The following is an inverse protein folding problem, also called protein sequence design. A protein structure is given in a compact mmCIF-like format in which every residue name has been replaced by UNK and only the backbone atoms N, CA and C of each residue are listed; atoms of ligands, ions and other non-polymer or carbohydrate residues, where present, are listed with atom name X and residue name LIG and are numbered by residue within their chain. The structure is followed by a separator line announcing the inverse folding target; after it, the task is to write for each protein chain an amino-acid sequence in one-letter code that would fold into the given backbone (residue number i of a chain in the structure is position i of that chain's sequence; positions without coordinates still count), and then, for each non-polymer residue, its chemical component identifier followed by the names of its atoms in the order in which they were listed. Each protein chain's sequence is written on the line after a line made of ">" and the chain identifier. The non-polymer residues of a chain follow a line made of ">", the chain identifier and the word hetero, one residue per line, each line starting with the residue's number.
data_IF_728194901321
#
_entry.id   IF_728194901321
#
_cell.length_a   1.000
_cell.length_b   1.000
_cell.length_c   1.000
_cell.angle_alpha   90.00
_cell.angle_beta   90.00
_cell.angle_gamma   90.00
#
_symmetry.space_group_name_H-M   'P 1'
#
loop_
_entity.id
_entity.type
_entity.pdbx_description
1 polymer ?
#
# COMPACT_ATOMS: atom_id res chain seq x y z
N UNK A 1 -3.17 -15.25 7.94
CA UNK A 1 -5.01 -14.83 7.94
C UNK A 1 -4.95 -13.40 7.23
N UNK A 2 -6.19 -13.14 7.08
CA UNK A 2 -6.63 -11.72 6.43
C UNK A 2 -7.61 -11.60 7.08
N UNK A 3 -7.55 -10.20 8.03
CA UNK A 3 -8.80 -9.60 9.04
C UNK A 3 -9.28 -8.68 7.95
N UNK A 4 -10.80 -8.51 8.28
CA UNK A 4 -11.81 -7.75 7.50
C UNK A 4 -12.58 -7.07 8.21
N UNK A 5 -12.74 -5.65 8.28
CA UNK A 5 -13.88 -5.31 9.00
C UNK A 5 -15.26 -5.45 8.27
N UNK A 6 -15.81 -5.87 9.07
CA UNK A 6 -17.94 -6.05 8.23
C UNK A 6 -17.86 -5.03 7.98
N UNK A 7 -18.07 -3.52 8.29
CA UNK A 7 -18.61 -2.66 8.17
C UNK A 7 -16.94 -1.70 8.26
N UNK A 8 -16.78 -1.24 6.67
CA UNK A 8 -16.36 -0.02 6.26
C UNK A 8 -16.66 0.58 6.79
N UNK A 9 -15.66 1.83 7.67
CA UNK A 9 -16.18 2.55 8.72
C UNK A 9 -16.54 4.15 8.07
N UNK A 10 -17.94 4.24 7.63
CA UNK A 10 -18.90 5.12 7.66
C UNK A 10 -18.06 6.88 8.06
N UNK A 11 -16.89 6.46 7.45
CA UNK A 11 -15.72 7.76 7.84
C UNK A 11 -17.28 9.23 8.12
N UNK A 12 -17.03 10.12 8.48
CA UNK A 12 -18.00 11.65 8.65
C UNK A 12 -17.91 11.88 7.61
N UNK A 13 -17.47 11.51 6.40
CA UNK A 13 -17.74 12.11 4.80
C UNK A 13 -18.57 10.64 3.83
N UNK A 14 -18.91 9.80 4.26
CA UNK A 14 -19.47 8.68 3.35
C UNK A 14 -18.61 8.02 2.38
N UNK A 15 -17.25 8.31 2.91
CA UNK A 15 -16.19 7.85 2.35
C UNK A 15 -16.22 6.49 2.27
N UNK A 16 -16.24 5.48 1.30
CA UNK A 16 -16.19 4.14 1.75
C UNK A 16 -15.24 4.00 1.00
N UNK A 17 -14.41 2.47 1.02
CA UNK A 17 -13.70 2.24 -0.55
C UNK A 17 -13.96 1.70 -1.95
N UNK A 18 -13.86 2.26 -2.71
CA UNK A 18 -14.57 1.81 -4.26
C UNK A 18 -14.32 0.72 -4.08
N UNK A 19 -16.15 -0.11 -4.88
CA UNK A 19 -15.90 -1.27 -5.46
C UNK A 19 -15.31 -1.73 -6.27
N UNK A 20 -14.33 -0.17 -6.98
CA UNK A 20 -13.25 -1.51 -8.11
C UNK A 20 -11.97 -1.70 -7.18
N UNK A 21 -11.54 -0.43 -5.87
CA UNK A 21 -10.42 -1.08 -4.98
C UNK A 21 -10.78 -2.58 -4.50
N UNK A 22 -12.05 -3.10 -3.85
CA UNK A 22 -12.72 -4.06 -3.26
C UNK A 22 -12.18 -5.48 -4.15
N UNK A 23 -13.17 -5.44 -6.20
CA UNK A 23 -12.59 -6.17 -6.28
C UNK A 23 -11.24 -6.76 -6.40
N UNK A 24 -9.94 -5.24 -7.08
CA UNK A 24 -8.86 -5.40 -7.15
C UNK A 24 -8.01 -6.32 -6.05
N UNK A 25 -8.53 -6.06 -4.37
CA UNK A 25 -8.06 -6.50 -3.30
C UNK A 25 -8.57 -7.66 -3.24
N UNK A 26 -10.15 -8.61 -3.38
CA UNK A 26 -10.44 -9.75 -3.81
C UNK A 26 -9.58 -10.50 -4.74
N UNK A 27 -9.59 -9.76 -5.77
CA UNK A 27 -8.90 -10.64 -6.77
C UNK A 27 -7.19 -10.90 -6.52
N UNK A 28 -6.37 -9.68 -5.26
CA UNK A 28 -4.88 -9.82 -4.61
C UNK A 28 -4.92 -11.45 -4.03
N UNK A 29 -6.30 -11.38 -3.19
CA UNK A 29 -6.33 -12.10 -2.04
C UNK A 29 -6.56 -13.41 -3.06
N UNK A 30 -7.32 -13.79 -3.61
CA UNK A 30 -7.54 -15.13 -4.42
C UNK A 30 -6.22 -15.19 -4.94
N UNK A 31 -5.52 -14.38 -5.51
CA UNK A 31 -3.91 -14.82 -6.23
C UNK A 31 -3.25 -15.76 -5.23
N UNK A 32 -3.24 -14.49 -4.10
CA UNK A 32 -2.40 -15.09 -3.07
C UNK A 32 -2.68 -16.19 -2.38
N UNK A 33 -4.02 -16.58 -2.26
CA UNK A 33 -4.48 -18.24 -2.00
C UNK A 33 -4.12 -19.21 -2.47
N UNK A 34 -3.98 -18.70 -4.11
CA UNK A 34 -3.21 -19.66 -4.64
C UNK A 34 -2.04 -20.23 -4.68
N UNK A 35 -1.29 -18.99 -4.80
CA UNK A 35 -0.09 -19.46 -4.27
C UNK A 35 0.38 -19.99 -3.38
N UNK A 36 -0.39 -19.50 -1.95
CA UNK A 36 0.10 -20.19 -0.98
C UNK A 36 -0.53 -22.10 -1.33
N UNK A 37 -2.07 -22.44 -1.42
CA UNK A 37 -2.40 -23.80 -1.84
C UNK A 37 -1.31 -24.12 -2.71
N UNK A 38 -0.21 -23.89 -3.88
CA UNK A 38 0.68 -24.81 -4.35
C UNK A 38 2.10 -25.32 -3.25
N UNK A 39 2.03 -24.30 -2.31
CA UNK A 39 3.08 -24.40 -1.12
C UNK A 39 2.13 -25.06 0.02
N UNK A 40 1.05 -25.87 -0.04
CA UNK A 40 0.33 -26.80 0.80
C UNK A 40 -0.46 -25.71 1.82
N UNK A 41 -0.86 -24.78 2.02
CA UNK A 41 -0.81 -23.53 2.70
C UNK A 41 -2.58 -22.85 2.25
N UNK A 42 -3.08 -21.81 3.16
CA UNK A 42 -4.12 -21.32 2.52
C UNK A 42 -4.01 -19.93 3.59
N UNK A 43 -5.09 -18.81 2.97
CA UNK A 43 -5.46 -17.31 3.94
C UNK A 43 -6.58 -18.14 4.62
N UNK A 44 -6.47 -17.80 5.78
CA UNK A 44 -7.94 -17.70 5.92
C UNK A 44 -8.31 -15.82 6.60
N UNK A 45 -9.80 -15.93 5.69
CA UNK A 45 -10.42 -14.42 5.95
C UNK A 45 -11.51 -14.45 6.91
N UNK A 46 -11.36 -13.52 7.93
CA UNK A 46 -11.87 -13.70 9.25
C UNK A 46 -12.50 -12.13 9.25
N UNK A 47 -14.03 -12.14 8.98
CA UNK A 47 -14.82 -10.82 9.08
C UNK A 47 -15.05 -10.45 10.07
N UNK A 48 -15.04 -9.54 11.09
CA UNK A 48 -14.75 -8.77 12.38
C UNK A 48 -15.32 -7.98 12.23
N UNK A 49 -16.47 -7.72 13.22
CA UNK A 49 -17.40 -6.49 13.30
C UNK A 49 -16.87 -6.23 15.19
N UNK A 50 -15.59 -6.62 15.93
CA UNK A 50 -15.32 -6.00 16.94
C UNK A 50 -13.73 -6.79 17.35
N UNK A 51 -12.97 -5.70 18.13
CA UNK A 51 -11.66 -6.63 18.90
C UNK A 51 -12.11 -7.50 19.13
N UNK A 52 -12.91 -7.67 20.06
CA UNK A 52 -13.50 -9.14 20.82
C UNK A 52 -13.47 -10.40 19.80
N UNK A 53 -13.80 -10.15 18.26
CA UNK A 53 -14.26 -11.41 17.27
C UNK A 53 -12.56 -11.78 16.87
N UNK A 54 -11.82 -10.75 17.24
CA UNK A 54 -10.22 -10.84 16.87
C UNK A 54 -9.55 -11.68 18.15
N UNK A 55 -9.73 -11.27 19.12
CA UNK A 55 -9.56 -11.59 20.43
C UNK A 55 -9.95 -13.46 20.49
N UNK A 56 -10.93 -13.93 20.37
CA UNK A 56 -11.90 -14.76 19.73
C UNK A 56 -11.12 -15.84 19.53
N UNK A 57 -10.60 -15.97 18.17
CA UNK A 57 -9.96 -16.15 17.16
C UNK A 57 -8.20 -16.14 17.67
N UNK A 58 -8.05 -15.59 18.26
CA UNK A 58 -6.09 -15.73 19.46
C UNK A 58 -6.58 -16.60 20.01
N UNK A 59 -7.57 -16.43 20.88
CA UNK A 59 -8.23 -17.32 21.97
C UNK A 59 -8.00 -19.28 21.41
N UNK A 60 -8.74 -19.18 19.97
CA UNK A 60 -9.00 -20.26 19.55
C UNK A 60 -7.00 -20.84 18.97
N UNK A 61 -6.67 -20.40 18.39
CA UNK A 61 -5.31 -20.70 17.56
C UNK A 61 -4.26 -20.78 18.92
N UNK A 62 -4.39 -19.87 20.02
CA UNK A 62 -3.62 -19.83 21.07
C UNK A 62 -1.64 -19.95 20.67
N UNK A 63 -1.51 -18.57 19.56
CA UNK A 63 -0.06 -19.18 18.82
C UNK A 63 0.84 -18.19 19.90
N UNK A 64 1.98 -18.95 20.06
CA UNK A 64 3.65 -18.26 20.30
C UNK A 64 3.45 -16.79 19.84
N UNK A 65 3.74 -16.60 18.25
CA UNK A 65 4.10 -15.40 17.64
C UNK A 65 2.77 -14.87 17.17
N UNK A 66 3.04 -13.79 16.68
CA UNK A 66 1.49 -12.76 15.54
C UNK A 66 3.03 -11.62 15.03
N UNK A 67 2.87 -12.17 13.82
CA UNK A 67 3.58 -11.13 12.83
C UNK A 67 1.98 -10.10 12.23
N UNK A 68 2.81 -9.23 11.78
CA UNK A 68 2.64 -8.03 11.02
C UNK A 68 2.81 -7.04 10.00
N UNK A 69 2.61 -6.57 8.81
CA UNK A 69 3.25 -5.84 8.42
C UNK A 69 2.56 -4.23 9.08
N UNK A 70 3.62 -3.09 9.21
CA UNK A 70 2.99 -1.67 10.11
C UNK A 70 2.69 -1.34 8.89
N UNK A 71 1.47 -0.32 8.97
CA UNK A 71 0.53 0.42 8.19
C UNK A 71 -0.01 1.29 8.57
N UNK A 72 0.26 2.67 8.12
CA UNK A 72 -0.21 3.72 8.66
C UNK A 72 -1.38 4.11 9.97
N UNK A 73 -1.11 4.11 10.51
CA UNK A 73 -3.00 4.15 11.85
C UNK A 73 -3.86 4.91 10.36
N UNK A 74 -4.60 4.66 10.32
CA UNK A 74 -6.22 5.09 9.76
C UNK A 74 -6.74 5.54 11.37
N UNK A 75 -7.77 6.59 11.09
CA UNK A 75 -8.49 6.95 12.11
C UNK A 75 -9.12 5.53 13.25
N UNK A 76 -9.03 5.79 14.32
CA UNK A 76 -9.74 4.93 15.13
C UNK A 76 -9.50 3.14 15.18
N UNK A 77 -8.37 2.65 14.31
CA UNK A 77 -7.14 1.36 14.54
C UNK A 77 -6.94 1.11 15.46
N UNK A 78 -7.37 0.85 16.97
CA UNK A 78 -6.22 0.28 17.72
C UNK A 78 -6.35 -0.79 18.62
N UNK A 79 -6.94 -1.99 17.61
CA UNK A 79 -7.01 -3.51 17.63
C UNK A 79 -5.71 -3.52 18.10
N UNK A 80 -4.49 -3.40 17.68
CA UNK A 80 -3.20 -4.26 17.93
C UNK A 80 -2.73 -3.68 18.92
N UNK A 81 -2.79 -2.38 19.88
CA UNK A 81 -2.62 -2.10 21.37
C UNK A 81 -3.11 -2.80 22.26
N UNK A 82 -4.73 -2.87 21.66
CA UNK A 82 -5.69 -3.90 22.42
C UNK A 82 -5.38 -5.26 22.67
N UNK A 83 -5.22 -6.02 21.33
CA UNK A 83 -4.58 -6.92 21.63
C UNK A 83 -3.12 -7.57 21.97
N UNK A 84 -2.45 -6.45 21.96
CA UNK A 84 -0.81 -6.68 22.72
C UNK A 84 -0.65 -6.72 24.35
N UNK A 85 -1.41 -5.78 24.32
CA UNK A 85 -2.10 -5.45 26.39
C UNK A 85 -2.72 -6.91 26.86
N UNK A 86 -3.61 -7.47 26.01
CA UNK A 86 -4.44 -8.54 26.92
C UNK A 86 -3.77 -9.76 26.79
N UNK A 87 -2.76 -10.27 25.63
CA UNK A 87 -2.28 -11.15 25.45
C UNK A 87 -0.29 -11.29 25.73
N UNK A 88 -0.13 -10.80 27.25
CA UNK A 88 1.14 -10.11 27.51
C UNK A 88 2.23 -11.19 27.00
N UNK A 89 1.84 -12.91 26.70
CA UNK A 89 2.63 -13.75 26.76
C UNK A 89 3.22 -14.26 25.38
N UNK A 90 2.11 -13.64 24.57
CA UNK A 90 2.21 -13.40 23.04
C UNK A 90 3.53 -12.62 22.08
N UNK A 91 4.24 -13.37 21.63
CA UNK A 91 5.30 -12.52 20.78
C UNK A 91 4.76 -11.60 20.15
N UNK A 92 4.56 -10.61 20.22
CA UNK A 92 3.90 -9.19 19.18
C UNK A 92 4.83 -9.36 18.03
N UNK A 93 5.32 -9.37 16.43
CA UNK A 93 6.17 -8.74 15.77
C UNK A 93 5.68 -7.53 14.83
N UNK A 94 6.05 -6.78 14.64
CA UNK A 94 5.27 -5.97 13.63
C UNK A 94 6.74 -5.10 13.19
N UNK A 95 6.47 -5.41 11.90
CA UNK A 95 7.85 -5.55 10.72
C UNK A 95 7.26 -4.21 9.43
N UNK A 96 8.37 -3.10 8.90
CA UNK A 96 8.44 -2.32 8.15
C UNK A 96 8.56 -3.25 6.93
N UNK A 97 7.79 -3.61 6.17
CA UNK A 97 7.73 -4.50 4.66
C UNK A 97 7.35 -3.40 3.69
N UNK A 98 6.68 -1.84 3.48
CA UNK A 98 6.58 -1.48 2.79
C UNK A 98 7.71 -0.77 2.22
N UNK A 99 8.47 -0.21 3.07
CA UNK A 99 10.07 0.76 2.49
C UNK A 99 10.98 0.10 1.80
N UNK A 100 11.77 0.46 1.30
CA UNK A 100 13.03 0.37 0.78
C UNK A 100 14.00 0.65 1.68
N UNK A 101 13.96 1.20 2.37
CA UNK A 101 15.25 0.70 3.83
C UNK A 101 14.51 0.60 5.04
N UNK A 102 15.24 -0.25 5.68
CA UNK A 102 14.97 -0.15 7.36
C UNK A 102 15.12 0.60 8.14
N UNK A 103 14.51 0.72 9.23
CA UNK A 103 15.26 1.64 10.25
C UNK A 103 16.72 2.37 10.56
N UNK A 104 16.59 0.69 10.68
CA UNK A 104 18.74 0.60 11.18
C UNK A 104 19.55 1.17 10.00
N UNK A 105 18.78 1.67 9.17
CA UNK A 105 19.83 1.96 7.68
C UNK A 105 19.36 3.34 8.00
N UNK A 106 18.38 4.34 8.88
CA UNK A 106 18.05 5.92 8.40
C UNK A 106 19.39 6.55 9.37
N UNK A 107 20.08 7.41 8.27
CA UNK A 107 20.61 8.12 8.75
C UNK A 107 20.52 9.43 10.12
N UNK A 108 19.10 9.01 10.87
CA UNK A 108 18.84 10.33 11.84
C UNK A 108 18.10 9.49 12.28
N UNK A 109 17.53 10.78 13.99
CA UNK A 109 16.67 9.40 14.78
C UNK A 109 15.49 10.23 14.03
N UNK A 110 13.99 9.64 14.99
CA UNK A 110 12.74 9.77 14.85
C UNK A 110 12.94 11.44 14.84
N UNK A 111 13.41 12.10 16.17
CA UNK A 111 13.35 13.54 16.67
C UNK A 111 13.83 14.70 15.74
N UNK A 112 14.85 13.86 14.73
CA UNK A 112 15.47 14.69 13.61
C UNK A 112 14.85 14.27 12.03
N UNK A 113 13.62 13.77 12.10
CA UNK A 113 13.30 13.66 10.74
C UNK A 113 13.08 14.58 9.49
N UNK A 114 13.86 14.77 8.86
CA UNK A 114 13.50 15.65 7.93
C UNK A 114 12.31 16.61 7.70
N UNK A 115 12.21 17.89 7.82
CA UNK A 115 11.11 18.45 7.40
C UNK A 115 10.94 18.55 6.05
N UNK A 116 11.19 18.21 5.05
CA UNK A 116 11.20 18.21 3.52
C UNK A 116 11.29 17.37 2.77
N UNK A 117 11.13 16.74 1.63
CA UNK A 117 11.53 15.49 1.08
C UNK A 117 13.24 15.83 0.50
N UNK A 118 13.34 17.09 -0.16
CA UNK A 118 14.41 17.60 -0.80
C UNK A 118 15.72 17.12 0.63
N UNK A 119 15.31 17.55 1.90
CA UNK A 119 16.49 16.93 3.19
C UNK A 119 16.45 15.68 3.29
N UNK A 120 15.54 14.94 3.17
CA UNK A 120 15.14 13.44 3.30
C UNK A 120 15.56 12.56 1.87
N UNK A 121 15.66 13.00 1.07
CA UNK A 121 16.00 12.57 -0.19
C UNK A 121 17.60 12.79 0.54
N UNK A 122 18.22 13.76 -0.03
CA UNK A 122 19.84 13.97 0.23
C UNK A 122 20.59 13.24 1.53
N UNK A 123 19.71 12.75 2.63
CA UNK A 123 19.95 11.90 3.45
C UNK A 123 20.74 10.04 3.21
N UNK A 124 19.15 10.12 2.27
CA UNK A 124 19.07 8.73 1.72
C UNK A 124 19.62 7.95 0.59
N UNK A 125 19.75 9.12 -0.09
CA UNK A 125 19.75 8.62 -1.96
C UNK A 125 20.95 7.77 -2.65
N UNK A 126 22.44 7.88 -1.24
CA UNK A 126 23.33 7.24 -1.76
C UNK A 126 23.86 5.99 -0.97
N UNK A 127 22.09 5.44 -0.05
CA UNK A 127 22.06 4.41 0.89
C UNK A 127 22.08 3.30 -0.34
N UNK A 128 22.20 2.07 0.54
CA UNK A 128 22.60 0.74 -0.44
C UNK A 128 20.91 0.16 -0.37
N UNK A 129 19.76 0.20 -1.24
CA UNK A 129 18.99 -0.93 -1.17
C UNK A 129 19.43 -2.30 -1.18
N UNK A 130 18.83 -2.91 -0.21
CA UNK A 130 18.71 -4.35 -0.04
C UNK A 130 18.04 -4.92 -1.66
N UNK A 131 19.00 -5.93 -1.58
CA UNK A 131 17.92 -6.66 -2.95
C UNK A 131 16.41 -7.40 -2.17
N UNK A 132 15.65 -7.93 -3.04
CA UNK A 132 14.26 -8.41 -2.36
C UNK A 132 14.54 -9.83 -1.97
N UNK A 133 13.58 -10.09 -0.94
CA UNK A 133 14.05 -11.22 -0.46
C UNK A 133 13.24 -12.68 -1.20
N UNK A 134 13.98 -13.75 -1.35
CA UNK A 134 13.55 -14.44 -2.22
C UNK A 134 12.47 -15.20 -1.17
N UNK A 135 11.48 -15.78 -2.60
CA UNK A 135 10.60 -16.61 -2.32
C UNK A 135 10.73 -17.65 -1.39
N UNK A 136 9.58 -18.59 -0.49
CA UNK A 136 9.78 -19.50 0.30
C UNK A 136 9.62 -20.58 -0.78
N UNK A 137 9.91 -21.91 -0.83
CA UNK A 137 10.12 -23.03 -1.65
C UNK A 137 9.21 -23.87 -0.83
N UNK A 138 8.63 -23.64 0.01
CA UNK A 138 8.33 -24.69 1.06
C UNK A 138 7.35 -23.83 2.28
N UNK A 139 5.98 -23.80 2.95
CA UNK A 139 5.80 -24.04 4.12
C UNK A 139 5.32 -24.85 4.95
N UNK A 140 5.03 -24.34 6.06
CA UNK A 140 4.50 -25.65 7.04
C UNK A 140 3.10 -25.78 6.77
N UNK A 141 2.27 -27.09 7.11
CA UNK A 141 0.85 -27.49 6.82
C UNK A 141 -0.15 -26.49 7.48
N UNK A 142 -1.03 -25.82 7.48
CA UNK A 142 -2.09 -24.92 7.70
C UNK A 142 -2.16 -25.72 9.16
N UNK A 143 -3.05 -25.07 9.88
CA UNK A 143 -3.45 -25.20 11.71
C UNK A 143 -4.55 -25.79 11.17
N UNK A 144 -5.01 -27.27 11.56
CA UNK A 144 -5.96 -28.17 11.90
C UNK A 144 -7.25 -27.72 12.73
N UNK A 145 -7.87 -26.62 12.29
CA UNK A 145 -8.81 -26.04 12.99
C UNK A 145 -10.04 -25.77 11.95
N UNK A 146 -11.08 -25.44 12.89
CA UNK A 146 -12.17 -25.14 12.04
C UNK A 146 -12.20 -24.51 10.94
N UNK A 147 -13.42 -24.87 9.87
CA UNK A 147 -13.51 -24.14 8.53
C UNK A 147 -14.03 -23.03 8.44
N UNK A 148 -14.62 -22.45 9.99
CA UNK A 148 -15.41 -21.44 10.13
C UNK A 148 -15.04 -20.36 9.73
N UNK A 149 -13.64 -20.21 8.96
CA UNK A 149 -12.39 -18.65 8.88
C UNK A 149 -11.94 -19.40 7.14
N UNK A 150 -12.65 -20.10 6.72
CA UNK A 150 -12.38 -19.81 5.32
C UNK A 150 -13.48 -19.62 4.20
N UNK A 151 -13.56 -18.18 4.53
CA UNK A 151 -15.36 -17.66 3.65
C UNK A 151 -14.24 -17.05 2.17
N UNK A 152 -14.93 -17.85 1.32
CA UNK A 152 -14.25 -17.33 -0.33
C UNK A 152 -13.99 -15.87 -0.70
N UNK A 153 -12.99 -15.37 -1.25
CA UNK A 153 -13.43 -14.52 -1.72
C UNK A 153 -14.05 -14.20 -3.03
N UNK A 154 -14.98 -13.12 -3.44
CA UNK A 154 -15.36 -13.06 -4.88
C UNK A 154 -15.00 -11.64 -5.35
N UNK A 155 -14.98 -12.35 -6.75
CA UNK A 155 -14.15 -11.04 -7.48
C UNK A 155 -14.79 -10.97 -9.07
N UNK A 156 -15.54 -9.48 -9.42
CA UNK A 156 -15.54 -9.71 -10.81
C UNK A 156 -14.57 -9.13 -11.32
N UNK A 157 -14.79 -9.39 -12.95
CA UNK A 157 -13.90 -8.25 -13.65
C UNK A 157 -13.62 -6.70 -13.46
N UNK A 158 -12.59 -6.24 -13.26
CA UNK A 158 -12.00 -4.78 -12.91
C UNK A 158 -11.37 -4.79 -14.00
N UNK A 159 -11.08 -3.29 -14.46
CA UNK A 159 -10.11 -2.41 -15.26
C UNK A 159 -8.60 -3.33 -15.21
N UNK A 160 -7.98 -2.99 -13.69
CA UNK A 160 -7.06 -3.45 -13.64
C UNK A 160 -6.98 -5.14 -12.91
N UNK A 161 -6.23 -5.96 -13.06
CA UNK A 161 -6.05 -7.67 -12.77
C UNK A 161 -5.04 -7.31 -10.99
N UNK A 162 -5.30 -7.29 -9.94
CA UNK A 162 -5.07 -7.97 -8.87
C UNK A 162 -3.82 -8.98 -8.86
N UNK A 163 -3.52 -8.85 -7.63
CA UNK A 163 -2.10 -10.27 -7.77
C UNK A 163 -1.13 -9.61 -7.36
N UNK A 164 0.32 -10.66 -7.15
CA UNK A 164 1.52 -10.57 -7.33
C UNK A 164 2.21 -10.79 -8.58
N UNK A 165 1.46 -12.20 -9.36
CA UNK A 165 2.07 -12.45 -10.73
C UNK A 165 1.26 -11.20 -11.99
N UNK A 166 0.46 -10.83 -11.68
CA UNK A 166 0.01 -9.62 -12.35
C UNK A 166 1.14 -8.20 -12.38
N UNK A 167 1.13 -7.63 -10.95
CA UNK A 167 2.10 -6.63 -10.97
C UNK A 167 3.54 -7.51 -11.82
N UNK A 168 4.29 -8.40 -10.95
CA UNK A 168 5.47 -8.73 -11.36
C UNK A 168 5.74 -9.01 -13.04
N UNK A 169 4.02 -9.40 -13.74
CA UNK A 169 4.13 -9.53 -15.35
C UNK A 169 4.38 -7.76 -16.23
N UNK A 170 3.84 -6.93 -15.45
CA UNK A 170 3.58 -5.31 -15.66
C UNK A 170 4.78 -4.71 -15.77
N UNK A 171 5.54 -5.11 -14.69
CA UNK A 171 7.14 -5.08 -14.12
C UNK A 171 7.73 -5.01 -15.02
N UNK A 172 8.04 -6.56 -15.39
CA UNK A 172 8.66 -6.89 -16.43
C UNK A 172 8.40 -6.01 -17.87
N UNK A 173 7.29 -6.08 -18.43
CA UNK A 173 7.10 -5.52 -19.37
C UNK A 173 7.46 -4.04 -19.43
N UNK A 174 7.12 -3.28 -18.27
CA UNK A 174 7.44 -2.02 -18.28
C UNK A 174 9.12 -2.10 -18.81
N UNK A 175 9.99 -2.84 -18.33
CA UNK A 175 11.11 -2.68 -18.03
C UNK A 175 11.91 -3.60 -19.73
N UNK A 176 11.28 -4.31 -20.29
CA UNK A 176 11.65 -4.86 -21.18
C UNK A 176 11.47 -3.79 -22.28
N UNK A 177 10.51 -2.78 -22.94
CA UNK A 177 10.56 -1.59 -23.28
C UNK A 177 11.30 -0.49 -22.93
N UNK A 178 11.46 0.20 -24.02
CA UNK A 178 12.50 1.91 -23.37
C UNK A 178 11.26 2.72 -22.78
N UNK A 179 9.92 2.47 -22.44
CA UNK A 179 9.52 3.99 -21.57
C UNK A 179 10.70 4.19 -20.11
N UNK A 180 10.98 3.41 -19.46
CA UNK A 180 11.70 4.06 -18.61
C UNK A 180 12.95 4.87 -18.59
N UNK A 181 13.57 5.07 -20.08
CA UNK A 181 14.56 6.06 -20.60
C UNK A 181 14.06 7.22 -21.06
N UNK A 182 12.54 7.43 -21.11
CA UNK A 182 11.56 8.35 -21.70
C UNK A 182 10.44 8.90 -20.13
N UNK A 183 10.57 8.54 -19.24
CA UNK A 183 9.67 8.11 -18.25
C UNK A 183 9.45 10.12 -17.81
N UNK A 184 10.87 10.87 -17.12
CA UNK A 184 10.82 12.03 -17.07
C UNK A 184 10.09 13.08 -17.74
N UNK A 185 10.12 12.58 -19.09
CA UNK A 185 9.51 13.39 -20.40
C UNK A 185 8.20 13.23 -19.92
N UNK A 186 7.80 12.05 -20.09
CA UNK A 186 6.37 11.76 -20.01
C UNK A 186 4.98 11.83 -18.99
N UNK A 187 6.20 11.75 -17.68
CA UNK A 187 5.36 11.49 -16.34
C UNK A 187 4.38 12.64 -16.01
N UNK A 188 4.30 13.71 -17.07
CA UNK A 188 3.03 14.50 -16.62
C UNK A 188 2.00 14.74 -17.53
N UNK A 189 1.93 13.66 -18.75
CA UNK A 189 0.81 13.93 -18.84
C UNK A 189 -0.09 12.95 -18.57
N UNK A 190 -1.48 13.39 -19.09
CA UNK A 190 -2.65 13.24 -18.03
C UNK A 190 -3.36 11.70 -18.25
N UNK A 191 -3.02 11.65 -19.74
CA UNK A 191 -3.49 10.23 -20.50
C UNK A 191 -2.71 9.26 -20.71
N UNK A 192 -2.67 7.86 -21.38
CA UNK A 192 -1.87 7.25 -22.14
C UNK A 192 -1.02 6.13 -20.69
N UNK A 193 -1.17 4.85 -20.82
CA UNK A 193 -0.90 3.51 -20.03
C UNK A 193 0.56 3.75 -19.86
N UNK A 194 1.77 4.14 -21.32
CA UNK A 194 3.02 3.99 -21.10
C UNK A 194 3.77 5.41 -20.67
N UNK A 195 2.95 6.31 -20.45
CA UNK A 195 3.23 7.41 -19.82
C UNK A 195 4.23 7.35 -18.68
N UNK A 196 3.46 7.00 -17.65
CA UNK A 196 3.94 6.35 -16.40
C UNK A 196 4.50 5.05 -16.20
N UNK A 197 4.84 4.61 -14.85
CA UNK A 197 4.94 3.26 -14.53
C UNK A 197 3.86 2.66 -14.52
N UNK A 198 2.71 2.85 -13.97
CA UNK A 198 1.22 2.46 -13.16
C UNK A 198 1.75 1.63 -12.21
N UNK A 199 2.59 1.29 -11.38
CA UNK A 199 2.75 0.43 -10.45
C UNK A 199 2.56 0.39 -8.96
N UNK A 200 1.60 2.03 -8.87
CA UNK A 200 0.83 2.26 -8.02
C UNK A 200 0.02 1.57 -7.47
N UNK A 201 -1.06 0.83 -8.68
CA UNK A 201 -1.70 0.22 -8.49
C UNK A 201 -1.48 -1.35 -7.42
N UNK A 202 -0.81 -2.38 -7.78
CA UNK A 202 0.14 -3.23 -7.08
C UNK A 202 0.90 -2.83 -5.54
N UNK A 203 1.85 -1.44 -5.65
CA UNK A 203 2.54 -0.99 -4.68
C UNK A 203 1.26 -1.01 -3.54
N UNK A 204 0.24 -1.03 -3.81
CA UNK A 204 -0.72 -0.08 -2.66
C UNK A 204 -1.05 -0.99 -2.04
N UNK A 205 -1.18 -1.98 -2.29
CA UNK A 205 -2.02 -3.39 -1.54
C UNK A 205 -0.29 -4.36 -1.36
N UNK A 206 0.79 -4.23 -1.99
CA UNK A 206 1.85 -5.19 -1.50
C UNK A 206 2.09 -6.18 -2.48
N UNK A 207 1.31 -5.94 -3.63
CA UNK A 207 1.75 -7.02 -4.86
C UNK A 207 2.69 -7.35 -5.65
N UNK A 208 3.24 -5.69 -5.42
CA UNK A 208 4.81 -5.38 -5.72
C UNK A 208 5.37 -4.53 -3.78
N UNK A 209 6.32 -5.12 -4.62
CA UNK A 209 7.48 -4.09 -3.25
C UNK A 209 8.46 -3.09 -3.76
N UNK A 210 8.44 -2.24 -3.17
CA UNK A 210 9.13 -0.96 -3.57
C UNK A 210 10.79 -1.33 -4.13
N UNK A 211 11.35 -2.80 -3.10
CA UNK A 211 12.66 -2.91 -3.28
C UNK A 211 12.67 -3.93 -5.24
N UNK A 212 11.24 -5.15 -5.01
CA UNK A 212 11.10 -5.61 -6.24
C UNK A 212 11.26 -4.53 -7.83
N UNK A 213 10.64 -3.08 -7.74
CA UNK A 213 10.85 -2.12 -8.46
C UNK A 213 12.25 -1.87 -8.84
N UNK A 214 12.74 -1.19 -7.27
CA UNK A 214 14.21 -1.06 -7.43
C UNK A 214 15.26 -1.73 -8.31
N UNK A 215 15.29 -3.13 -8.05
CA UNK A 215 15.98 -3.80 -8.13
C UNK A 215 15.39 -4.08 -10.12
N UNK A 216 14.19 -4.48 -9.98
CA UNK A 216 13.99 -4.24 -11.65
C UNK A 216 14.60 -3.27 -12.81
N UNK A 217 14.64 -1.57 -12.16
CA UNK A 217 15.05 -0.69 -12.71
C UNK A 217 16.53 -0.97 -12.94
N UNK A 218 17.04 -1.34 -11.34
CA UNK A 218 18.83 -1.56 -11.87
C UNK A 218 18.81 -3.01 -12.80
N UNK A 219 18.51 -3.84 -13.01
CA UNK A 219 18.32 -4.63 -14.10
C UNK A 219 18.23 -4.11 -15.07
N UNK A 220 17.19 -3.22 -15.47
CA UNK A 220 17.32 -1.84 -16.46
C UNK A 220 18.41 -1.12 -16.66
N UNK A 221 18.82 -0.21 -16.14
CA UNK A 221 19.63 0.15 -16.42
C UNK A 221 21.58 -0.55 -16.84
N UNK A 222 21.66 -1.48 -16.08
CA UNK A 222 22.70 -2.30 -16.92
C UNK A 222 22.69 -2.66 -17.99
N UNK A 223 21.37 -3.11 -18.78
CA UNK A 223 21.51 -3.70 -19.59
C UNK A 223 21.15 -2.53 -20.93
N UNK A 224 20.43 -1.56 -20.28
CA UNK A 224 19.79 -0.39 -21.68
C UNK A 224 20.40 0.94 -21.30
N UNK A 225 21.45 0.76 -20.32
CA UNK A 225 22.05 2.20 -19.59
C UNK A 225 20.96 2.88 -18.69
N UNK A 226 21.67 3.72 -17.70
CA UNK A 226 20.93 4.70 -16.65
C UNK A 226 21.04 6.36 -17.70
N UNK A 227 20.13 6.84 -17.51
CA UNK A 227 19.93 8.40 -17.74
C UNK A 227 18.98 9.37 -17.02
N UNK A 228 18.69 10.44 -16.76
CA UNK A 228 18.10 11.04 -16.07
C UNK A 228 16.65 10.72 -15.62
N UNK A 229 15.94 9.59 -16.76
CA UNK A 229 14.50 9.48 -16.81
C UNK A 229 14.57 7.87 -15.65
N UNK A 230 15.36 7.11 -16.13
CA UNK A 230 15.53 6.19 -14.93
C UNK A 230 15.87 6.49 -13.67
N UNK A 231 16.29 7.36 -13.26
CA UNK A 231 17.04 8.03 -11.95
C UNK A 231 15.73 8.83 -11.69
N UNK A 232 14.73 9.18 -12.65
CA UNK A 232 12.98 10.05 -11.95
C UNK A 232 12.74 8.97 -11.63
N UNK A 233 12.41 7.48 -11.62
CA UNK A 233 11.98 6.50 -11.34
C UNK A 233 12.02 6.52 -9.75
N UNK A 234 13.35 5.86 -9.99
CA UNK A 234 13.61 6.09 -8.34
C UNK A 234 13.90 6.96 -7.06
N UNK A 235 13.59 8.28 -7.90
CA UNK A 235 12.86 9.41 -7.24
C UNK A 235 11.78 9.56 -6.72
N UNK A 236 11.16 9.00 -7.72
CA UNK A 236 9.03 8.90 -7.35
C UNK A 236 9.34 8.10 -6.26
N UNK A 237 10.47 6.72 -5.95
CA UNK A 237 9.72 6.15 -5.11
C UNK A 237 10.38 6.07 -4.02
N UNK A 238 11.25 7.47 -3.89
CA UNK A 238 11.73 7.91 -2.58
C UNK A 238 10.67 9.06 -1.91
N UNK A 239 9.84 9.28 -2.84
CA UNK A 239 8.97 10.51 -2.44
C UNK A 239 7.88 9.06 -1.69
N UNK A 240 7.71 8.34 -2.09
CA UNK A 240 6.84 7.13 -1.45
C UNK A 240 7.22 7.09 0.17
N UNK A 241 8.71 6.78 -0.11
CA UNK A 241 9.54 6.15 1.07
C UNK A 241 9.32 7.35 2.17
N UNK A 242 9.43 8.58 1.83
CA UNK A 242 9.36 9.40 2.34
C UNK A 242 8.16 9.88 3.55
N UNK A 243 7.27 9.22 2.47
CA UNK A 243 5.37 9.52 3.37
C UNK A 243 5.50 8.20 4.08
N UNK A 244 5.95 7.19 3.85
CA UNK A 244 5.94 6.24 4.43
C UNK A 244 6.67 6.33 5.93
N UNK A 245 8.02 6.66 6.03
CA UNK A 245 8.59 7.25 7.59
C UNK A 245 7.68 9.01 8.03
N UNK A 246 7.52 9.51 7.05
CA UNK A 246 6.74 10.98 7.67
C UNK A 246 5.50 10.22 8.02
N UNK A 247 4.44 9.29 7.81
CA UNK A 247 3.25 8.50 8.55
C UNK A 247 4.00 7.76 9.55
N UNK A 248 5.03 7.33 9.91
CA UNK A 248 5.14 6.33 11.03
C UNK A 248 5.49 7.21 12.11
N UNK A 249 6.29 8.43 11.76
CA UNK A 249 6.69 9.67 12.76
C UNK A 249 5.52 10.48 12.72
N UNK A 250 4.78 11.13 12.52
CA UNK A 250 3.67 12.43 12.15
C UNK A 250 2.38 11.84 12.30
N UNK A 251 2.00 10.79 12.76
CA UNK A 251 0.63 9.92 12.53
C UNK A 251 -0.56 11.10 12.53
N UNK A 252 -0.54 11.98 13.86
CA UNK A 252 -1.23 12.49 13.88
C UNK A 252 -1.51 13.75 13.59
N UNK A 253 -0.61 14.12 12.37
CA UNK A 253 -0.02 15.43 11.57
C UNK A 253 -0.85 15.16 10.17
N UNK A 254 -1.19 14.05 9.73
CA UNK A 254 -1.14 13.78 8.61
C UNK A 254 -3.09 13.73 8.56
N UNK A 255 -3.59 13.56 9.58
CA UNK A 255 -5.14 13.28 10.27
C UNK A 255 -5.56 14.69 10.64
N UNK A 256 -4.52 15.67 11.25
CA UNK A 256 -5.17 16.72 11.90
C UNK A 256 -5.69 17.57 10.62
N UNK A 257 -6.86 18.42 10.67
CA UNK A 257 -7.20 19.30 10.02
C UNK A 257 -6.40 20.51 9.80
N UNK A 258 -5.58 20.92 10.67
CA UNK A 258 -4.51 21.90 10.48
C UNK A 258 -2.93 21.30 9.65
N UNK A 259 -3.01 20.30 9.61
CA UNK A 259 -1.89 19.21 8.41
C UNK A 259 -0.80 19.93 9.79
N UNK A 260 0.32 20.08 9.47
CA UNK A 260 1.33 20.56 10.09
C UNK A 260 1.87 21.91 10.23
N UNK A 261 0.90 22.75 10.11
CA UNK A 261 0.21 24.21 10.15
C UNK A 261 -0.45 24.26 11.53
N UNK A 262 1.00 25.36 12.51
CA UNK A 262 -0.07 25.68 13.71
C UNK A 262 -1.15 26.62 13.34
N UNK A 263 -1.78 26.95 12.37
CA UNK A 263 -2.69 27.55 12.12
C UNK A 263 -3.98 26.47 11.62
N UNK A 264 -5.32 26.88 11.67
CA UNK A 264 -6.08 25.77 11.30
C UNK A 264 -6.67 26.67 10.09
N UNK A 265 -6.77 25.86 8.95
CA UNK A 265 -7.02 26.73 7.55
C UNK A 265 -8.42 27.74 7.47
N UNK A 266 -8.14 28.62 7.31
CA UNK A 266 -9.57 29.49 7.16
C UNK A 266 -10.42 28.90 5.97
N UNK A 267 -11.55 27.98 5.97
CA UNK A 267 -12.15 27.36 5.33
C UNK A 267 -13.38 26.87 5.84
N UNK A 268 -14.56 26.69 4.88
CA UNK A 268 -15.59 25.97 5.60
C UNK A 268 -16.45 24.59 4.77
N UNK A 269 -16.38 23.92 5.08
CA UNK A 269 -17.28 22.76 4.18
C UNK A 269 -18.37 22.84 3.35
N UNK A 270 -18.34 23.21 1.69
CA UNK A 270 -19.66 22.96 1.01
C UNK A 270 -19.74 22.19 0.42
N UNK A 271 -20.66 21.33 0.96
CA UNK A 271 -21.45 19.96 0.45
C UNK A 271 -21.82 20.15 -0.62
N UNK A 272 -22.38 21.22 -1.76
CA UNK A 272 -22.81 21.41 -2.74
C UNK A 272 -21.56 20.81 -3.68
N UNK A 273 -20.68 21.85 -3.78
CA UNK A 273 -19.35 21.97 -4.00
C UNK A 273 -18.68 21.15 -4.04
N UNK A 274 -18.55 20.65 -3.02
CA UNK A 274 -17.95 18.94 -2.95
C UNK A 274 -18.47 18.07 -3.68
N UNK A 275 -20.12 17.77 -3.86
CA UNK A 275 -20.51 16.53 -4.87
C UNK A 275 -20.73 17.07 -6.43
N UNK A 276 -20.58 18.80 -6.47
CA UNK A 276 -20.10 18.77 -7.86
C UNK A 276 -19.32 18.14 -8.52
N UNK A 277 -17.91 18.67 -7.59
CA UNK A 277 -16.50 18.38 -8.09
C UNK A 277 -16.46 16.68 -8.29
N UNK A 278 -17.20 15.80 -7.00
CA UNK A 278 -17.02 14.81 -7.43
C UNK A 278 -17.80 14.13 -8.45
N UNK A 279 -18.67 14.84 -8.88
CA UNK A 279 -19.34 14.37 -10.01
C UNK A 279 -18.95 15.22 -11.42
N UNK A 280 -18.03 15.50 -11.33
CA UNK A 280 -17.35 15.83 -12.55
C UNK A 280 -18.12 17.22 -13.08
N UNK A 281 -18.70 17.77 -12.19
CA UNK A 281 -20.03 18.70 -12.59
C UNK A 281 -19.23 20.05 -12.52
N UNK A 282 -18.20 20.86 -12.61
CA UNK A 282 -17.52 22.09 -12.44
C UNK A 282 -17.90 22.74 -13.72
N UNK A 283 -17.05 24.02 -13.60
CA UNK A 283 -16.89 24.71 -14.71
C UNK A 283 -15.57 24.77 -15.36
N UNK A 284 -14.97 23.73 -15.01
CA UNK A 284 -13.83 23.54 -14.94
C UNK A 284 -13.68 21.96 -16.11
N UNK A 285 -12.89 22.17 -17.53
CA UNK A 285 -13.31 20.92 -18.26
C UNK A 285 -12.01 19.76 -17.76
N UNK A 286 -10.77 20.25 -17.47
CA UNK A 286 -9.89 19.46 -17.01
C UNK A 286 -10.23 18.80 -15.57
N UNK A 287 -10.55 19.29 -14.78
CA UNK A 287 -11.12 19.00 -13.46
C UNK A 287 -12.29 17.85 -13.70
N UNK A 288 -13.06 18.20 -14.44
CA UNK A 288 -14.10 17.22 -14.63
C UNK A 288 -13.59 15.84 -15.39
N UNK A 289 -12.95 15.79 -16.16
CA UNK A 289 -11.83 15.04 -17.22
C UNK A 289 -11.40 14.23 -16.13
N UNK A 290 -10.48 14.47 -14.98
CA UNK A 290 -9.74 13.76 -13.87
C UNK A 290 -10.61 13.03 -13.19
N UNK A 291 -11.85 13.82 -12.72
CA UNK A 291 -12.93 13.05 -11.95
C UNK A 291 -13.42 12.10 -12.54
N UNK A 292 -14.01 12.14 -13.94
CA UNK A 292 -14.84 11.23 -14.41
C UNK A 292 -13.73 9.83 -14.87
N UNK A 293 -12.39 10.18 -14.84
CA UNK A 293 -11.53 9.01 -15.08
C UNK A 293 -11.53 8.24 -13.77
N UNK A 294 -11.00 9.03 -12.66
CA UNK A 294 -11.24 8.77 -11.41
C UNK A 294 -12.62 7.70 -10.58
N UNK A 295 -13.80 8.38 -11.17
CA UNK A 295 -15.08 7.52 -10.93
C UNK A 295 -15.36 5.97 -11.80
N UNK A 296 -14.39 5.63 -12.95
CA UNK A 296 -14.30 5.36 -13.84
C UNK A 296 -13.58 4.26 -13.58
N UNK A 297 -12.48 4.64 -13.32
CA UNK A 297 -11.08 3.53 -13.51
C UNK A 297 -10.53 3.44 -11.93
N UNK A 298 -10.68 4.31 -11.04
CA UNK A 298 -10.10 4.41 -9.22
C UNK A 298 -9.41 5.44 -9.06
#
# INVERSE_FOLDING_TARGET
>A
MYLEAKDDLKSRFSINESELRKQFRSQSLIALNTELKSLGQHIDRIIVKSTLEICSFIDEINPDVIYRSWEPKQFFDDYWAVITERYPEIDFQEKLSSTLLEESQLPFEKHQFPATFSKFRRSIEHLAIQDPIVRPTSLPPPLNKAKTWQIEFKATDCVFTGGEREGVKHLDEYFMGQNASSYKQTRNALDGWKNSTKFSIWLSNGCLSARQIFYGLKKYERNIGANESTYWIYFELLWREYFQWYAKIHPMTLTKFSGNSNRSPMTFFNPQRFKKWCSANTPFPIVNACMSQLNAEG
#
